data_IF_521082671097
#
_entry.id   IF_521082671097
#
_cell.length_a   1.000
_cell.length_b   1.000
_cell.length_c   1.000
_cell.angle_alpha   90.00
_cell.angle_beta   90.00
_cell.angle_gamma   90.00
#
_symmetry.space_group_name_H-M   'P 1'
#
loop_
_entity.id
_entity.type
_entity.pdbx_description
1 polymer ?
#
# COMPACT_ATOMS: atom_id res chain seq x y z
N UNK A 1 10.89 -19.27 27.69
CA UNK A 1 9.90 -19.52 26.82
C UNK A 1 8.90 -18.29 26.78
N UNK A 2 8.31 -18.47 25.31
CA UNK A 2 7.35 -17.40 24.34
C UNK A 2 6.23 -17.45 24.90
N UNK A 3 5.99 -16.52 25.77
CA UNK A 3 4.81 -16.79 26.71
C UNK A 3 4.17 -16.13 25.22
N UNK A 4 3.30 -16.70 24.79
CA UNK A 4 2.04 -16.33 23.94
C UNK A 4 1.09 -15.50 23.94
N UNK A 5 0.47 -16.15 25.27
CA UNK A 5 -0.59 -14.49 26.11
C UNK A 5 -0.07 -13.22 26.68
N UNK A 6 1.48 -13.09 26.86
CA UNK A 6 2.17 -12.01 26.90
C UNK A 6 2.57 -11.12 25.75
N UNK A 7 2.61 -11.85 24.48
CA UNK A 7 2.84 -11.07 23.51
C UNK A 7 1.72 -10.84 22.63
N UNK A 8 0.27 -11.14 23.08
CA UNK A 8 -0.89 -11.16 22.58
C UNK A 8 -1.76 -9.80 23.56
N UNK A 9 -1.00 -9.67 24.72
CA UNK A 9 -1.35 -8.72 25.61
C UNK A 9 -0.26 -7.15 25.27
N UNK A 10 0.59 -7.62 24.85
CA UNK A 10 1.54 -6.44 24.68
C UNK A 10 1.42 -5.73 23.22
N UNK A 11 1.08 -6.73 22.27
CA UNK A 11 1.03 -6.76 21.13
C UNK A 11 -0.74 -5.35 20.98
N UNK A 12 -1.58 -5.82 21.56
CA UNK A 12 -3.03 -5.47 21.40
C UNK A 12 -2.52 -3.87 22.15
N UNK A 13 -2.12 -3.65 23.45
CA UNK A 13 -1.64 -2.66 24.35
C UNK A 13 -0.93 -1.91 22.79
N UNK A 14 -0.31 -2.46 21.58
CA UNK A 14 0.42 -1.30 20.54
C UNK A 14 -0.38 -0.79 20.13
N UNK A 15 -1.68 -1.73 19.62
CA UNK A 15 -3.04 -1.17 18.90
C UNK A 15 -3.55 -0.23 19.25
N UNK A 16 -3.73 0.01 20.78
CA UNK A 16 -4.89 0.78 21.64
C UNK A 16 -3.54 2.42 21.44
N UNK A 17 -2.68 2.30 21.48
CA UNK A 17 -1.58 3.57 21.58
C UNK A 17 -1.43 3.82 20.35
N UNK A 18 -1.50 3.32 19.25
CA UNK A 18 -1.47 3.68 18.05
C UNK A 18 -2.34 4.43 17.42
N UNK A 19 -1.89 5.88 16.98
CA UNK A 19 -3.23 7.17 15.79
C UNK A 19 -3.54 6.29 15.12
N UNK A 20 -5.36 5.38 15.40
CA UNK A 20 -6.00 5.55 14.29
C UNK A 20 -6.34 7.01 13.10
N UNK A 21 -5.89 6.60 11.66
CA UNK A 21 -6.14 7.40 10.78
C UNK A 21 -7.47 7.71 10.55
N UNK A 22 -7.93 9.33 10.84
CA UNK A 22 -9.02 9.69 10.65
C UNK A 22 -9.62 9.97 9.29
N UNK A 23 -10.90 9.59 8.79
CA UNK A 23 -11.75 9.37 7.70
C UNK A 23 -10.89 10.50 6.50
N UNK A 24 -11.00 11.42 7.02
CA UNK A 24 -10.38 12.47 5.87
C UNK A 24 -8.96 12.56 5.83
N UNK A 25 -8.18 12.13 6.87
CA UNK A 25 -6.45 11.71 6.52
C UNK A 25 -6.53 10.56 5.54
N UNK A 26 -7.29 9.57 5.53
CA UNK A 26 -7.14 8.18 5.60
C UNK A 26 -7.85 8.26 3.70
N UNK A 27 -8.87 9.49 3.33
CA UNK A 27 -8.50 10.02 1.91
C UNK A 27 -8.19 10.34 1.14
N UNK A 28 -7.24 11.40 2.13
CA UNK A 28 -6.35 11.92 1.18
C UNK A 28 -5.10 11.29 0.92
N UNK A 29 -4.67 10.39 1.74
CA UNK A 29 -3.62 9.62 1.65
C UNK A 29 -4.04 8.54 0.53
N UNK A 30 -5.25 7.94 0.64
CA UNK A 30 -5.63 6.94 -0.71
C UNK A 30 -5.73 7.94 -1.65
N UNK A 31 -5.82 8.81 -1.71
CA UNK A 31 -6.01 9.90 -3.58
C UNK A 31 -4.45 9.75 -3.45
N UNK A 32 -3.73 10.38 -2.85
CA UNK A 32 -2.14 9.91 -3.21
C UNK A 32 -1.80 9.14 -3.38
N UNK A 33 -1.72 8.00 -2.97
CA UNK A 33 -1.54 6.66 -3.28
C UNK A 33 -1.84 6.25 -4.51
N UNK A 34 -2.95 6.44 -4.77
CA UNK A 34 -3.90 5.69 -5.74
C UNK A 34 -3.50 6.57 -7.24
N UNK A 35 -3.19 7.95 -7.16
CA UNK A 35 -2.83 8.38 -8.40
C UNK A 35 -1.37 8.11 -8.91
N UNK A 36 -0.17 7.93 -7.61
CA UNK A 36 0.91 7.29 -7.99
C UNK A 36 0.73 5.75 -8.55
N UNK A 37 -0.24 5.13 -8.46
CA UNK A 37 -0.37 3.82 -8.48
C UNK A 37 -0.38 3.64 -10.39
N UNK A 38 -1.57 4.94 -10.53
CA UNK A 38 -2.36 4.79 -11.90
C UNK A 38 -0.76 5.42 -12.76
N UNK A 39 -0.14 6.53 -12.33
CA UNK A 39 0.79 7.06 -13.27
C UNK A 39 1.93 5.65 -13.76
N UNK A 40 2.55 5.05 -12.07
CA UNK A 40 3.53 4.02 -13.08
C UNK A 40 2.82 2.83 -13.34
N UNK A 41 1.50 2.41 -13.62
CA UNK A 41 0.81 1.54 -14.21
C UNK A 41 0.66 1.72 -15.38
N UNK A 42 0.26 3.19 -16.07
CA UNK A 42 0.32 3.76 -17.06
C UNK A 42 1.91 3.53 -17.66
N UNK A 43 2.68 4.37 -17.50
CA UNK A 43 3.78 4.52 -17.90
C UNK A 43 4.62 2.47 -18.24
N UNK A 44 4.14 1.98 -17.24
CA UNK A 44 4.58 0.42 -17.32
C UNK A 44 3.61 -0.25 -18.68
N UNK A 45 2.53 -0.10 -18.89
CA UNK A 45 1.84 -0.38 -19.51
C UNK A 45 2.24 0.37 -21.44
N UNK A 46 2.48 1.46 -21.63
CA UNK A 46 3.05 1.85 -22.61
C UNK A 46 4.36 1.24 -22.73
N UNK A 47 5.23 1.05 -21.96
CA UNK A 47 6.52 0.41 -22.03
C UNK A 47 6.38 -0.97 -22.70
N UNK A 48 5.35 -1.63 -22.36
CA UNK A 48 4.98 -3.36 -22.34
C UNK A 48 4.48 -3.04 -23.95
N UNK A 49 3.71 -2.44 -24.14
CA UNK A 49 2.68 -1.97 -25.44
C UNK A 49 4.31 -1.86 -26.89
N UNK A 50 4.88 -0.89 -26.61
CA UNK A 50 5.75 -0.53 -27.15
C UNK A 50 7.09 -1.79 -27.52
N UNK A 51 7.31 -2.91 -26.28
CA UNK A 51 8.11 -3.52 -26.41
C UNK A 51 7.71 -4.71 -26.92
N UNK A 52 5.96 -5.51 -26.12
CA UNK A 52 5.46 -6.42 -27.30
C UNK A 52 5.17 -6.16 -28.71
N UNK A 53 4.75 -4.62 -29.22
CA UNK A 53 4.59 -4.44 -30.67
C UNK A 53 5.91 -4.85 -31.89
N UNK A 54 6.82 -3.97 -30.18
CA UNK A 54 7.56 -4.12 -31.58
C UNK A 54 8.92 -5.63 -31.91
N UNK A 55 8.77 -6.18 -30.85
CA UNK A 55 9.42 -7.72 -30.73
C UNK A 55 8.72 -8.48 -31.58
N UNK A 56 7.26 -8.26 -31.60
CA UNK A 56 6.71 -9.33 -32.61
C UNK A 56 6.11 -8.88 -33.69
N UNK A 57 6.93 -8.13 -34.51
CA UNK A 57 7.54 -7.50 -36.03
C UNK A 57 9.06 -8.42 -36.48
#
# INVERSE_FOLDING_TARGET
MFDMDEFMQSSTRVFTVSRKPGVSEYKTMAKITGLGIILIGIIAFFVKLILEGFVKI
#
